data_IF_148021911383
#
_entry.id   IF_148021911383
#
_cell.length_a   1.000
_cell.length_b   1.000
_cell.length_c   1.000
_cell.angle_alpha   90.00
_cell.angle_beta   90.00
_cell.angle_gamma   90.00
#
_symmetry.space_group_name_H-M   'P 1'
#
loop_
_entity.id
_entity.type
_entity.pdbx_description
1 polymer ?
#
# COMPACT_ATOMS: atom_id res chain seq x y z
N UNK A 1 -7.15 -13.36 -34.59
CA UNK A 1 -8.25 -12.22 -33.85
C UNK A 1 -7.95 -10.53 -34.12
N UNK A 2 -8.98 -10.06 -34.18
CA UNK A 2 -8.59 -8.75 -34.53
C UNK A 2 -7.96 -8.04 -33.48
N UNK A 3 -7.29 -7.40 -33.83
CA UNK A 3 -6.25 -6.41 -32.82
C UNK A 3 -6.62 -4.95 -33.29
N UNK A 4 -7.11 -4.42 -31.71
CA UNK A 4 -7.32 -3.13 -31.64
C UNK A 4 -6.11 -2.40 -31.89
N UNK A 5 -6.04 -1.03 -32.57
CA UNK A 5 -5.10 -0.35 -32.31
C UNK A 5 -4.45 0.84 -31.35
N UNK A 6 -3.84 1.09 -30.99
CA UNK A 6 -3.03 1.28 -29.68
C UNK A 6 -4.33 2.63 -29.60
N UNK A 7 -4.13 3.59 -30.46
CA UNK A 7 -5.29 4.61 -30.25
C UNK A 7 -6.80 4.33 -30.34
N UNK A 8 -7.12 2.90 -30.33
CA UNK A 8 -8.34 2.95 -30.28
C UNK A 8 -8.62 2.25 -28.45
N UNK A 9 -7.51 1.74 -28.03
CA UNK A 9 -7.22 1.22 -26.51
C UNK A 9 -7.30 2.84 -26.12
N UNK A 10 -6.54 3.64 -25.91
CA UNK A 10 -6.42 5.02 -25.65
C UNK A 10 -7.17 5.72 -25.32
N UNK A 11 -8.22 5.81 -26.77
CA UNK A 11 -9.45 6.34 -26.47
C UNK A 11 -9.98 6.10 -25.60
N UNK A 12 -10.47 4.58 -25.81
CA UNK A 12 -11.60 3.60 -24.86
C UNK A 12 -11.18 4.27 -23.48
N UNK A 13 -10.13 3.76 -23.30
CA UNK A 13 -9.46 3.62 -21.62
C UNK A 13 -9.86 5.64 -20.82
N UNK A 14 -9.51 6.33 -22.11
CA UNK A 14 -9.68 8.17 -21.87
C UNK A 14 -10.78 8.18 -21.68
N UNK A 15 -11.81 7.61 -22.42
CA UNK A 15 -13.31 8.11 -22.54
C UNK A 15 -14.00 7.61 -21.05
N UNK A 16 -13.34 6.22 -20.53
CA UNK A 16 -13.58 5.59 -19.45
C UNK A 16 -13.30 6.10 -18.37
N UNK A 17 -12.24 6.98 -18.16
CA UNK A 17 -12.06 7.81 -16.95
C UNK A 17 -12.29 9.20 -17.23
N UNK A 18 -12.43 9.79 -18.21
CA UNK A 18 -12.74 11.43 -18.00
C UNK A 18 -14.07 11.55 -18.85
N UNK A 19 -14.59 10.72 -19.63
CA UNK A 19 -16.14 11.07 -19.81
C UNK A 19 -15.97 11.47 -21.36
N UNK A 20 -16.69 12.13 -21.93
CA UNK A 20 -16.67 12.35 -23.63
C UNK A 20 -15.67 14.44 -23.25
N UNK A 21 -16.62 15.11 -24.46
CA UNK A 21 -16.11 16.55 -24.49
C UNK A 21 -16.17 16.99 -23.27
N UNK A 22 -16.48 17.22 -22.58
CA UNK A 22 -16.82 17.92 -20.95
C UNK A 22 -15.39 17.57 -20.11
N UNK A 23 -14.99 16.10 -20.47
CA UNK A 23 -13.90 15.72 -19.31
C UNK A 23 -12.18 15.69 -20.00
N UNK A 24 -12.14 16.50 -21.37
CA UNK A 24 -11.30 16.68 -22.10
C UNK A 24 -10.46 17.77 -21.17
N UNK A 25 -10.94 18.85 -20.73
CA UNK A 25 -9.98 19.62 -20.23
C UNK A 25 -9.15 18.97 -18.88
N UNK A 26 -10.31 18.49 -18.09
CA UNK A 26 -9.73 17.64 -17.01
C UNK A 26 -8.45 16.62 -17.44
N UNK A 27 -8.71 15.95 -18.25
CA UNK A 27 -7.62 14.99 -19.25
C UNK A 27 -6.62 15.63 -19.15
N UNK A 28 -6.83 17.03 -20.10
CA UNK A 28 -5.14 17.73 -20.37
C UNK A 28 -4.82 18.73 -19.00
N UNK A 29 -5.39 18.35 -18.05
CA UNK A 29 -4.90 18.91 -17.13
C UNK A 29 -4.16 18.05 -16.32
N UNK A 30 -4.54 16.81 -15.58
CA UNK A 30 -4.16 15.68 -15.30
C UNK A 30 -2.86 15.06 -15.80
N UNK A 31 -2.45 15.01 -17.27
CA UNK A 31 -1.71 13.95 -18.37
C UNK A 31 -0.11 15.63 -17.87
N UNK A 32 -1.13 16.87 -17.75
CA UNK A 32 0.30 18.28 -17.64
C UNK A 32 0.79 18.18 -16.41
N UNK A 33 0.06 18.11 -15.46
CA UNK A 33 0.24 18.33 -13.79
C UNK A 33 0.55 17.16 -12.79
N UNK A 34 0.04 16.15 -13.34
CA UNK A 34 0.68 14.22 -12.42
C UNK A 34 1.56 13.63 -13.39
N UNK A 35 1.41 13.50 -14.65
CA UNK A 35 2.07 13.17 -15.57
C UNK A 35 3.00 13.70 -16.28
N UNK A 36 3.31 14.88 -15.78
CA UNK A 36 4.16 15.55 -17.04
C UNK A 36 4.58 15.70 -18.25
N UNK A 37 3.68 15.19 -18.98
CA UNK A 37 3.16 14.95 -20.34
C UNK A 37 2.69 15.92 -21.32
N UNK A 38 2.82 16.80 -22.34
CA UNK A 38 2.24 17.76 -23.36
C UNK A 38 1.50 16.91 -23.56
N UNK A 39 0.15 17.73 -23.35
CA UNK A 39 -1.01 16.85 -23.92
C UNK A 39 -1.18 16.34 -25.62
N UNK A 40 -0.52 16.86 -26.47
CA UNK A 40 -0.13 16.73 -27.87
C UNK A 40 0.54 15.73 -27.78
N UNK A 41 1.51 15.52 -27.12
CA UNK A 41 2.04 14.08 -27.13
C UNK A 41 1.09 12.66 -26.63
N UNK A 42 0.30 12.73 -25.71
CA UNK A 42 -1.01 11.70 -25.75
C UNK A 42 -1.61 11.63 -26.86
N UNK A 43 -2.27 12.90 -27.37
CA UNK A 43 -2.90 12.76 -29.24
C UNK A 43 -2.64 12.50 -29.86
N UNK A 44 -0.68 12.58 -30.07
CA UNK A 44 -0.36 11.74 -31.11
C UNK A 44 -0.44 10.54 -30.92
N UNK A 45 -0.20 9.91 -29.87
CA UNK A 45 -0.49 8.39 -29.52
C UNK A 45 -1.52 7.86 -29.62
N UNK A 46 -2.66 8.43 -29.24
CA UNK A 46 -3.97 8.23 -29.54
C UNK A 46 -4.99 8.01 -30.97
N UNK A 47 -3.59 8.96 -32.05
CA UNK A 47 -4.20 9.08 -33.59
C UNK A 47 -2.90 7.82 -34.14
N UNK A 48 -2.75 7.10 -32.94
CA UNK A 48 -1.65 6.07 -33.90
C UNK A 48 -2.80 4.91 -34.33
N UNK A 49 -2.09 4.61 -35.50
CA UNK A 49 -2.79 2.89 -35.82
C UNK A 49 -1.82 1.68 -35.81
N UNK A 50 -0.68 2.20 -35.16
CA UNK A 50 -0.05 1.09 -35.05
C UNK A 50 -0.37 0.30 -33.91
N UNK A 51 0.59 -1.02 -34.07
CA UNK A 51 0.20 -1.76 -32.93
C UNK A 51 0.93 -2.43 -31.61
N UNK A 52 2.00 -1.73 -31.90
CA UNK A 52 2.89 -1.70 -30.87
C UNK A 52 3.75 -0.49 -30.01
N UNK A 53 3.76 -0.01 -28.46
CA UNK A 53 4.39 0.90 -27.96
C UNK A 53 5.58 0.63 -28.03
N UNK A 54 6.89 1.54 -27.88
CA UNK A 54 7.85 0.93 -27.23
C UNK A 54 7.67 1.18 -25.89
N UNK A 55 8.56 0.46 -25.21
CA UNK A 55 8.69 -0.19 -23.50
C UNK A 55 8.37 1.31 -23.12
N UNK A 56 8.94 2.46 -23.17
CA UNK A 56 9.15 3.52 -22.86
C UNK A 56 6.99 4.09 -22.41
N UNK A 57 7.07 4.01 -23.53
CA UNK A 57 5.69 4.59 -23.90
C UNK A 57 4.87 3.72 -23.21
N UNK A 58 4.47 2.52 -23.17
CA UNK A 58 4.23 1.30 -22.42
C UNK A 58 3.76 1.42 -21.05
N UNK A 59 4.91 2.01 -20.50
CA UNK A 59 5.43 2.05 -19.10
C UNK A 59 4.52 3.36 -18.64
N UNK A 60 4.35 4.53 -19.52
CA UNK A 60 3.71 5.57 -19.76
C UNK A 60 2.68 5.72 -19.25
N UNK A 61 2.14 4.63 -20.51
CA UNK A 61 0.51 4.37 -20.67
C UNK A 61 0.18 3.45 -19.48
N UNK A 62 0.47 2.60 -19.12
CA UNK A 62 0.22 1.94 -17.90
C UNK A 62 0.42 2.56 -16.45
N UNK A 63 0.79 3.59 -16.44
CA UNK A 63 1.05 4.73 -14.96
C UNK A 63 -0.22 5.34 -15.09
N UNK A 64 -0.66 5.80 -16.58
CA UNK A 64 -1.96 6.94 -16.39
C UNK A 64 -3.11 6.17 -15.85
N UNK A 65 -3.00 4.74 -16.60
CA UNK A 65 -4.29 4.17 -16.31
C UNK A 65 -4.63 2.86 -15.13
N UNK A 66 -3.34 2.83 -14.63
CA UNK A 66 -3.16 1.94 -13.34
C UNK A 66 -3.38 0.34 -14.05
N UNK A 67 -2.69 0.17 -15.20
CA UNK A 67 -2.50 -0.98 -16.05
C UNK A 67 -1.14 -1.67 -15.82
N UNK A 68 -0.83 -2.98 -16.23
CA UNK A 68 0.02 -3.75 -16.26
C UNK A 68 0.04 -4.13 -17.82
N UNK A 69 1.37 -4.29 -18.33
CA UNK A 69 1.78 -4.41 -19.74
C UNK A 69 0.77 -5.56 -20.27
N UNK A 70 0.29 -6.53 -18.99
CA UNK A 70 -0.29 -7.94 -19.62
C UNK A 70 -1.46 -7.15 -19.85
N UNK A 71 -2.40 -6.21 -18.79
CA UNK A 71 -3.61 -5.91 -19.23
C UNK A 71 -4.02 -5.04 -19.95
N UNK A 72 -2.89 -4.00 -21.03
CA UNK A 72 -2.78 -3.48 -22.25
C UNK A 72 -2.94 -4.71 -23.04
N UNK A 73 -1.83 -5.23 -23.41
CA UNK A 73 -1.98 -6.78 -24.22
C UNK A 73 -3.10 -6.99 -24.31
N UNK A 74 -4.14 -7.59 -23.19
CA UNK A 74 -5.23 -8.22 -23.13
C UNK A 74 -6.14 -6.74 -23.88
N UNK A 75 -6.26 -5.89 -23.36
CA UNK A 75 -7.48 -5.17 -24.06
C UNK A 75 -7.01 -4.80 -25.58
N UNK A 76 -5.51 -4.78 -26.05
CA UNK A 76 -5.68 -5.04 -27.46
C UNK A 76 -6.33 -6.23 -28.01
N UNK A 77 -6.47 -7.13 -27.59
CA UNK A 77 -7.29 -8.12 -28.23
C UNK A 77 -8.69 -8.70 -27.78
N UNK A 78 -8.94 -7.97 -26.86
CA UNK A 78 -10.19 -8.06 -26.21
C UNK A 78 -11.30 -8.28 -27.14
N UNK A 79 -12.39 -8.89 -27.32
CA UNK A 79 -13.36 -9.10 -28.55
C UNK A 79 -14.16 -7.90 -28.67
N UNK A 80 -14.96 -7.17 -27.17
CA UNK A 80 -15.10 -6.24 -26.99
C UNK A 80 -14.31 -5.07 -26.14
N UNK A 81 -13.64 -4.26 -26.90
CA UNK A 81 -12.75 -3.28 -26.05
C UNK A 81 -13.38 -2.45 -25.12
N UNK A 82 -14.56 -2.15 -25.33
CA UNK A 82 -15.59 -1.12 -24.32
C UNK A 82 -15.83 -1.90 -23.17
N UNK A 83 -16.36 -3.01 -23.07
CA UNK A 83 -16.70 -4.12 -21.92
C UNK A 83 -15.09 -4.34 -21.47
N UNK A 84 -13.81 -4.55 -21.86
CA UNK A 84 -12.81 -5.14 -21.17
C UNK A 84 -12.53 -3.67 -20.63
N UNK A 85 -12.60 -2.24 -21.47
CA UNK A 85 -12.23 -1.53 -20.60
C UNK A 85 -12.96 -0.71 -19.54
N UNK A 86 -13.92 -1.25 -19.36
CA UNK A 86 -14.87 -0.56 -18.29
C UNK A 86 -14.77 -1.93 -17.24
N UNK A 87 -14.28 -3.68 -17.78
CA UNK A 87 -14.48 -4.35 -16.74
C UNK A 87 -13.38 -4.03 -15.59
N UNK A 88 -11.92 -3.41 -16.49
CA UNK A 88 -10.83 -2.97 -16.10
C UNK A 88 -11.15 -1.74 -15.18
N UNK A 89 -11.51 -0.91 -15.48
CA UNK A 89 -11.62 -0.21 -14.55
C UNK A 89 -12.52 -0.02 -13.34
N UNK A 90 -13.60 -0.88 -13.71
CA UNK A 90 -14.05 -1.37 -12.04
C UNK A 90 -13.08 -2.24 -11.29
N UNK A 91 -12.30 -3.09 -11.55
CA UNK A 91 -11.53 -3.85 -10.59
C UNK A 91 -10.93 -3.30 -10.19
N UNK A 92 -10.21 -1.92 -11.03
CA UNK A 92 -9.24 -1.09 -10.05
C UNK A 92 -9.66 -0.25 -8.87
N UNK A 93 -11.55 -0.14 -9.48
CA UNK A 93 -12.15 0.82 -8.23
C UNK A 93 -12.73 0.18 -7.17
N UNK A 94 -12.87 -1.50 -7.24
CA UNK A 94 -12.84 -2.57 -6.33
C UNK A 94 -12.09 -2.88 -5.08
N UNK A 95 -10.95 -2.61 -6.26
CA UNK A 95 -9.82 -2.98 -5.54
C UNK A 95 -9.39 -1.62 -4.36
N UNK A 96 -9.41 0.03 -4.90
CA UNK A 96 -9.27 1.12 -4.00
C UNK A 96 -10.38 1.01 -3.06
N UNK A 97 -10.93 0.48 -3.41
CA UNK A 97 -12.53 0.55 -2.25
C UNK A 97 -12.44 -0.53 -1.43
N UNK A 98 -11.76 -1.75 -1.76
CA UNK A 98 -11.27 -2.59 -0.88
C UNK A 98 -10.14 -2.13 0.18
N UNK A 99 -9.25 -0.80 -0.77
CA UNK A 99 -7.92 -1.10 0.06
C UNK A 99 -8.36 0.22 1.56
N UNK A 100 -9.41 0.92 0.83
CA UNK A 100 -9.74 2.30 1.95
C UNK A 100 -10.75 1.41 2.91
N UNK A 101 -11.20 0.23 2.63
CA UNK A 101 -11.87 -0.58 3.97
C UNK A 101 -11.49 -0.92 4.61
N UNK A 102 -10.47 -1.74 3.92
CA UNK A 102 -9.58 -1.87 5.23
C UNK A 102 -8.67 -1.59 5.76
N UNK A 103 -8.35 0.11 5.57
CA UNK A 103 -7.39 0.92 6.16
C UNK A 103 -8.53 1.76 7.23
N UNK A 104 -9.61 1.29 7.18
CA UNK A 104 -11.02 1.86 8.17
C UNK A 104 -11.00 0.51 8.71
N UNK A 105 -10.64 -0.17 8.68
CA UNK A 105 -10.96 -1.39 9.88
C UNK A 105 -11.05 -1.21 11.29
N UNK A 106 -12.04 -0.76 12.14
CA UNK A 106 -11.69 -0.57 13.31
C UNK A 106 -11.38 -2.31 13.91
N UNK A 107 -10.08 -2.04 14.45
CA UNK A 107 -9.65 -3.25 14.76
C UNK A 107 -9.45 -2.72 16.52
N UNK A 108 -9.57 -4.09 17.09
CA UNK A 108 -10.24 -3.82 18.76
C UNK A 108 -8.66 -3.56 19.08
N UNK A 109 -8.40 -2.73 20.25
CA UNK A 109 -7.55 -2.47 21.17
C UNK A 109 -6.74 -3.96 21.74
N UNK A 110 -5.49 -4.00 20.57
CA UNK A 110 -4.89 -5.27 21.28
C UNK A 110 -4.00 -5.40 22.69
N UNK A 111 -3.70 -4.32 23.14
CA UNK A 111 -3.59 -3.92 24.61
C UNK A 111 -4.56 -4.45 26.01
N UNK A 112 -5.76 -4.48 25.60
CA UNK A 112 -7.41 -4.85 26.21
C UNK A 112 -7.41 -5.74 25.80
N UNK A 113 -7.06 -6.73 24.48
CA UNK A 113 -7.42 -7.90 23.94
C UNK A 113 -5.83 -8.61 24.79
N UNK A 114 -5.44 -8.16 24.79
CA UNK A 114 -4.22 -9.26 25.48
C UNK A 114 -4.25 -9.36 26.83
N UNK A 115 -4.62 -8.30 27.57
CA UNK A 115 -5.13 -8.19 29.05
C UNK A 115 -5.76 -9.32 29.25
N UNK A 116 -6.95 -9.39 28.46
CA UNK A 116 -8.32 -10.28 28.75
C UNK A 116 -7.92 -11.89 28.47
N UNK A 117 -6.70 -12.00 27.38
CA UNK A 117 -6.12 -13.36 26.94
C UNK A 117 -5.17 -14.07 27.67
N UNK A 118 -4.19 -12.80 28.24
CA UNK A 118 -2.92 -13.43 29.12
C UNK A 118 -2.95 -14.11 30.52
N UNK A 119 -3.35 -14.95 31.01
CA UNK A 119 -2.98 -15.04 32.29
C UNK A 119 -1.88 -14.51 33.19
N UNK A 120 -2.44 -13.49 34.34
CA UNK A 120 -1.06 -12.59 34.44
C UNK A 120 -0.32 -13.48 35.48
N UNK A 121 -0.27 -14.97 35.45
CA UNK A 121 0.49 -15.71 36.65
C UNK A 121 1.68 -16.34 35.70
N UNK A 122 1.79 -16.38 34.45
CA UNK A 122 2.29 -17.18 33.10
C UNK A 122 3.74 -16.73 33.37
N UNK A 123 4.15 -15.39 33.29
CA UNK A 123 5.00 -14.55 33.27
C UNK A 123 5.54 -14.22 34.31
N UNK A 124 6.11 -14.04 35.67
CA UNK A 124 6.67 -13.08 36.55
C UNK A 124 7.91 -12.12 36.51
N UNK A 125 8.76 -12.26 35.32
CA UNK A 125 10.19 -11.79 35.12
C UNK A 125 10.44 -10.27 34.37
N UNK A 126 9.41 -10.19 33.26
CA UNK A 126 9.44 -9.20 32.71
C UNK A 126 7.54 -8.53 33.01
N UNK A 127 7.79 -7.13 32.49
CA UNK A 127 7.28 -5.77 32.70
C UNK A 127 6.63 -5.60 31.71
N UNK A 128 6.72 -6.18 30.15
CA UNK A 128 5.89 -5.78 29.10
C UNK A 128 6.88 -7.31 28.24
N UNK A 129 5.71 -7.09 27.24
CA UNK A 129 6.48 -7.89 25.87
C UNK A 129 6.98 -7.34 24.76
N UNK A 130 7.79 -7.96 24.10
CA UNK A 130 8.09 -7.74 22.53
C UNK A 130 6.68 -7.09 22.81
N UNK A 131 5.52 -7.71 21.91
CA UNK A 131 4.45 -7.07 21.50
C UNK A 131 3.67 -6.44 21.52
N UNK A 132 3.93 -5.73 22.98
CA UNK A 132 3.93 -4.14 23.31
C UNK A 132 4.51 -2.79 22.94
N UNK A 133 5.96 -3.90 23.06
CA UNK A 133 6.94 -2.70 21.93
C UNK A 133 6.57 -2.46 20.32
N UNK A 134 6.12 -3.21 19.64
CA UNK A 134 5.18 -3.58 17.85
C UNK A 134 4.29 -2.27 18.28
N UNK A 135 3.33 -3.06 19.10
CA UNK A 135 1.95 -1.48 19.40
C UNK A 135 2.43 -0.29 19.74
N UNK A 136 3.61 -0.15 20.37
CA UNK A 136 4.39 1.07 20.96
C UNK A 136 4.44 1.83 19.42
N UNK A 137 5.04 1.13 18.66
CA UNK A 137 5.88 1.92 17.77
C UNK A 137 4.39 1.76 16.66
N UNK A 138 4.15 1.24 16.04
CA UNK A 138 2.81 1.45 15.14
C UNK A 138 2.00 2.58 15.68
N UNK A 139 1.45 2.97 17.08
CA UNK A 139 0.69 3.99 17.54
C UNK A 139 1.34 4.96 17.48
N UNK A 140 2.68 5.28 17.97
CA UNK A 140 3.72 6.73 17.68
C UNK A 140 3.36 6.89 16.27
N UNK A 141 4.15 6.06 15.14
CA UNK A 141 3.79 5.99 13.75
C UNK A 141 2.64 6.31 13.41
N UNK A 142 1.57 6.01 14.21
CA UNK A 142 0.19 6.58 13.67
C UNK A 142 -0.01 5.78 12.87
N UNK A 143 0.26 4.63 12.43
CA UNK A 143 -0.14 3.44 11.28
C UNK A 143 -0.92 3.10 12.16
N UNK A 144 -2.03 2.46 10.79
CA UNK A 144 -3.25 1.20 10.53
C UNK A 144 -2.49 0.01 11.08
N UNK A 145 -3.29 -0.88 11.91
CA UNK A 145 -3.03 -2.69 11.51
C UNK A 145 -2.68 -2.92 10.02
N UNK A 146 -3.66 -2.34 9.30
CA UNK A 146 -3.62 -2.49 7.93
C UNK A 146 -2.15 -1.98 7.45
N UNK A 147 -1.38 -0.68 7.78
CA UNK A 147 -0.14 -0.18 7.17
C UNK A 147 0.75 -0.52 7.67
N UNK A 148 0.69 -1.73 8.99
CA UNK A 148 1.75 -2.65 9.50
C UNK A 148 1.93 -3.72 9.20
N UNK A 149 0.69 -4.66 8.68
CA UNK A 149 0.69 -5.96 7.75
C UNK A 149 0.58 -5.59 6.27
N UNK A 150 0.82 -4.43 5.60
CA UNK A 150 1.38 -4.43 4.77
C UNK A 150 2.77 -4.16 4.80
N UNK A 151 3.40 -3.43 5.54
CA UNK A 151 4.86 -3.26 5.67
C UNK A 151 5.42 -4.78 5.60
N UNK A 152 4.94 -5.37 6.77
CA UNK A 152 5.67 -7.07 6.55
C UNK A 152 4.90 -7.87 5.40
N UNK A 153 4.04 -7.64 4.50
CA UNK A 153 3.85 -8.58 3.62
C UNK A 153 3.00 -9.54 3.99
N UNK A 154 1.87 -9.50 5.31
CA UNK A 154 1.17 -10.20 6.32
C UNK A 154 -0.22 -10.14 5.86
N UNK A 155 -1.23 -10.97 6.00
CA UNK A 155 -2.63 -10.37 6.24
C UNK A 155 -2.88 -9.87 7.44
N UNK A 156 -4.00 -8.97 7.67
CA UNK A 156 -3.78 -7.99 8.63
C UNK A 156 -4.32 -8.33 10.21
N UNK A 157 -5.28 -9.79 10.28
CA UNK A 157 -5.59 -10.47 11.43
C UNK A 157 -4.46 -11.19 11.17
N UNK A 158 -3.30 -11.46 10.97
CA UNK A 158 -2.43 -12.30 11.62
C UNK A 158 -1.32 -11.49 11.86
N UNK A 159 -1.17 -10.24 11.26
CA UNK A 159 -0.08 -8.98 12.22
C UNK A 159 -0.92 -8.43 14.03
N UNK A 160 -2.32 -8.50 13.52
CA UNK A 160 -2.90 -8.07 14.88
C UNK A 160 -3.02 -9.23 16.03
N UNK A 161 -2.96 -10.16 15.48
CA UNK A 161 -2.75 -11.58 16.60
C UNK A 161 -1.19 -11.93 17.32
N UNK A 162 -0.23 -11.35 16.24
CA UNK A 162 1.27 -11.30 16.56
C UNK A 162 1.10 -10.13 17.77
N UNK A 163 0.62 -8.79 17.42
CA UNK A 163 0.63 -7.46 18.20
C UNK A 163 -0.41 -7.84 19.88
N UNK A 164 -1.49 -8.75 19.43
CA UNK A 164 -1.82 -9.37 20.80
C UNK A 164 -1.28 -10.13 21.33
N UNK A 165 -0.44 -10.81 20.94
CA UNK A 165 0.67 -11.98 21.30
C UNK A 165 -0.16 -13.47 21.79
N UNK A 166 -1.13 -13.49 20.41
CA UNK A 166 -1.70 -15.09 20.39
C UNK A 166 -0.39 -15.75 19.62
N UNK A 167 0.28 -15.12 18.50
CA UNK A 167 1.20 -15.84 17.68
C UNK A 167 2.25 -15.00 18.29
N UNK A 168 3.94 -15.33 18.30
CA UNK A 168 5.15 -15.01 18.44
C UNK A 168 5.27 -13.92 17.28
N UNK A 169 5.78 -13.07 17.80
CA UNK A 169 6.59 -12.45 16.69
C UNK A 169 7.40 -13.42 15.47
N UNK A 170 7.79 -12.94 14.59
CA UNK A 170 8.63 -13.67 13.92
C UNK A 170 10.29 -12.63 14.15
N UNK A 171 11.45 -13.73 13.55
CA UNK A 171 12.27 -13.45 13.70
C UNK A 171 12.65 -12.02 12.51
N UNK A 172 11.61 -11.70 11.65
CA UNK A 172 12.09 -10.17 10.89
C UNK A 172 11.36 -9.20 11.50
N UNK A 173 10.31 -9.53 12.22
CA UNK A 173 9.94 -8.27 13.31
C UNK A 173 11.11 -8.14 14.06
N UNK A 174 11.18 -9.18 14.78
CA UNK A 174 12.14 -8.71 15.85
C UNK A 174 13.40 -8.07 15.80
N UNK A 175 14.34 -8.45 14.47
CA UNK A 175 15.37 -7.72 13.63
C UNK A 175 14.69 -6.51 13.56
N UNK A 176 13.85 -6.19 12.88
CA UNK A 176 13.03 -4.82 12.49
C UNK A 176 13.01 -3.95 13.68
N UNK A 177 12.21 -4.52 14.91
CA UNK A 177 12.46 -4.10 16.53
C UNK A 177 13.37 -3.33 16.75
N UNK A 178 15.07 -4.12 17.04
CA UNK A 178 15.89 -4.28 16.89
C UNK A 178 16.88 -2.90 16.42
N UNK A 179 16.48 -2.87 15.20
CA UNK A 179 17.18 -2.48 14.04
C UNK A 179 16.84 -0.94 14.40
N UNK A 180 15.43 -0.93 14.61
CA UNK A 180 14.61 0.81 14.96
C UNK A 180 15.31 1.33 16.03
N UNK A 181 14.79 0.57 16.98
CA UNK A 181 15.62 1.14 18.49
C UNK A 181 17.12 1.23 18.78
N UNK A 182 17.46 0.70 18.25
CA UNK A 182 19.26 0.56 17.36
C UNK A 182 19.96 -0.17 19.29
N UNK A 183 19.04 -1.25 19.05
CA UNK A 183 19.72 -2.12 20.01
C UNK A 183 19.79 -3.51 19.25
N UNK A 184 20.87 -4.19 20.07
CA UNK A 184 20.74 -5.82 19.96
C UNK A 184 20.32 -6.97 20.53
N UNK A 185 19.42 -6.65 21.16
CA UNK A 185 17.98 -7.24 22.36
C UNK A 185 17.27 -6.04 22.86
N UNK A 186 15.70 -6.82 22.91
CA UNK A 186 14.61 -6.08 23.58
C UNK A 186 15.13 -6.11 24.90
N UNK A 187 15.15 -7.26 25.45
CA UNK A 187 14.99 -7.51 26.98
C UNK A 187 15.40 -6.20 27.55
N UNK A 188 15.75 -5.20 27.24
CA UNK A 188 15.97 -3.59 28.46
C UNK A 188 14.40 -3.43 28.38
N UNK A 189 13.78 -2.80 27.43
CA UNK A 189 12.37 -2.47 27.05
C UNK A 189 11.36 -3.19 27.64
N UNK A 190 11.60 -4.84 27.20
CA UNK A 190 10.56 -5.91 28.08
C UNK A 190 11.07 -5.59 29.95
N UNK A 191 11.93 -5.17 30.39
CA UNK A 191 12.21 -5.49 31.68
C UNK A 191 11.70 -4.07 32.37
N UNK A 192 12.04 -2.74 31.29
CA UNK A 192 12.00 -1.55 31.96
C UNK A 192 10.78 -1.37 32.89
N UNK A 193 10.34 -0.08 34.34
CA UNK A 193 9.23 -0.13 34.78
C UNK A 193 8.46 0.93 33.77
N UNK A 194 8.90 1.74 32.79
CA UNK A 194 8.07 2.40 32.57
C UNK A 194 8.80 2.55 30.65
N UNK A 195 7.94 1.42 30.21
CA UNK A 195 8.04 1.53 28.56
C UNK A 195 7.78 2.73 27.48
N UNK A 196 6.52 3.65 28.38
CA UNK A 196 6.46 4.84 27.35
C UNK A 196 7.49 5.81 27.21
N UNK A 197 8.17 5.93 28.33
CA UNK A 197 9.18 7.08 28.80
C UNK A 197 10.88 6.20 27.75
N UNK A 198 11.02 5.29 27.77
CA UNK A 198 11.89 4.79 27.23
C UNK A 198 11.84 4.53 25.78
N UNK A 199 10.51 4.20 25.43
CA UNK A 199 10.27 4.59 23.55
C UNK A 199 10.42 5.52 23.29
N UNK A 200 9.83 6.76 23.55
CA UNK A 200 9.94 8.28 23.60
C UNK A 200 11.35 8.65 22.95
N UNK A 201 12.13 8.10 24.02
CA UNK A 201 13.58 8.50 23.92
C UNK A 201 14.20 7.43 22.79
N UNK A 202 14.15 6.47 22.70
CA UNK A 202 14.74 5.64 21.32
C UNK A 202 14.47 5.94 20.26
N UNK A 203 12.94 6.10 19.85
CA UNK A 203 12.52 6.42 18.86
C UNK A 203 12.81 8.14 18.41
N UNK A 204 13.16 9.08 19.10
CA UNK A 204 13.65 10.40 19.43
C UNK A 204 15.03 10.26 18.78
N UNK A 205 15.64 9.46 19.20
CA UNK A 205 17.01 9.05 18.84
C UNK A 205 17.46 8.25 17.22
N UNK A 206 16.30 7.81 17.24
CA UNK A 206 16.60 6.62 15.90
C UNK A 206 15.85 7.66 14.51
N UNK A 207 15.26 8.40 14.72
CA UNK A 207 14.87 9.81 13.78
C UNK A 207 16.22 10.68 13.46
N UNK A 208 16.97 10.75 14.25
CA UNK A 208 17.68 11.68 14.47
C UNK A 208 19.16 11.06 13.08
N UNK A 209 19.10 9.54 13.56
CA UNK A 209 20.55 9.15 12.53
C UNK A 209 20.07 8.63 11.28
N UNK A 210 18.62 9.13 10.76
CA UNK A 210 18.43 9.22 9.43
C UNK A 210 18.20 10.07 8.24
N UNK A 211 19.18 11.46 9.13
CA UNK A 211 19.69 12.23 8.72
C UNK A 211 21.28 12.63 8.05
N UNK A 212 21.68 11.60 8.74
CA UNK A 212 23.12 12.11 8.58
C UNK A 212 23.90 10.60 7.60
#
# INVERSE_FOLDING_TARGET
MTKHTIGAVLKALRLEKYGDSAGTADFEYDIRTIYDIQPWAYWYLERQRAGQLDQERLVLVCQIYDLTPESFAQLQVAPDLSAAVHAHTEAIRAHQQWQHRRERLAWPDSAMTAAQLTDPTTRPEATHRPEDILRYVRLASRWTVAHMAAYFELPDLLYWQMEVGLIPLSDEIDQWLCTLLNTDDLTTFTQTPDLDQLMRFALQQSTHQQID
#
